data_IF_977115808240
#
_entry.id   IF_977115808240
#
_cell.length_a   1.000
_cell.length_b   1.000
_cell.length_c   1.000
_cell.angle_alpha   90.00
_cell.angle_beta   90.00
_cell.angle_gamma   90.00
#
_symmetry.space_group_name_H-M   'P 1'
#
loop_
_entity.id
_entity.type
_entity.pdbx_description
1 polymer ?
#
# COMPACT_ATOMS: atom_id res chain seq x y z
N UNK A 1 19.10 7.87 12.55
CA UNK A 1 18.35 7.43 12.14
C UNK A 1 17.06 6.46 12.78
N UNK A 2 16.26 6.98 12.85
CA UNK A 2 15.07 6.10 13.81
C UNK A 2 15.42 4.54 14.06
N UNK A 3 15.92 4.01 12.46
CA UNK A 3 16.06 2.47 12.14
C UNK A 3 17.29 1.99 12.47
N UNK A 4 17.82 2.68 13.19
CA UNK A 4 19.45 2.15 14.06
C UNK A 4 19.16 2.15 15.53
N UNK A 5 18.06 2.99 16.21
CA UNK A 5 17.90 3.44 17.37
C UNK A 5 16.39 2.52 17.29
N UNK A 6 16.08 1.31 16.65
CA UNK A 6 14.34 0.69 17.23
C UNK A 6 14.47 0.38 18.78
N UNK A 7 13.63 0.73 19.38
CA UNK A 7 13.29 0.28 20.88
C UNK A 7 13.00 -1.24 20.83
N UNK A 8 14.13 -2.07 21.95
CA UNK A 8 13.99 -3.37 21.99
C UNK A 8 11.97 -4.15 21.89
N UNK A 9 12.00 -4.86 20.94
CA UNK A 9 10.97 -5.45 20.77
C UNK A 9 9.67 -4.59 19.48
N UNK A 10 10.35 -3.18 18.97
CA UNK A 10 9.31 -2.34 17.80
C UNK A 10 9.79 -3.07 16.40
N UNK A 11 9.29 -3.15 15.19
CA UNK A 11 9.44 -3.03 14.06
C UNK A 11 9.22 -2.14 13.44
N UNK A 12 9.58 -1.59 12.12
CA UNK A 12 9.78 -0.41 11.63
C UNK A 12 8.15 -1.00 10.48
N UNK A 13 7.69 -0.25 10.12
CA UNK A 13 6.13 -0.73 9.13
C UNK A 13 5.90 0.68 8.58
N UNK A 14 6.30 0.48 7.07
CA UNK A 14 5.72 1.04 5.98
C UNK A 14 4.16 0.90 5.87
N UNK A 15 3.46 1.94 5.92
CA UNK A 15 1.87 2.81 5.38
C UNK A 15 1.65 3.07 4.17
N UNK A 16 0.46 2.75 2.94
CA UNK A 16 0.52 3.64 2.13
C UNK A 16 -0.54 3.02 1.18
N UNK A 17 -1.65 3.75 0.48
CA UNK A 17 -3.18 3.49 -0.28
C UNK A 17 -2.59 3.67 -1.31
N UNK A 18 -3.33 3.13 -2.32
CA UNK A 18 -3.59 3.11 -3.75
C UNK A 18 -4.58 2.70 -4.18
N UNK A 19 -5.15 3.36 -5.30
CA UNK A 19 -6.60 2.89 -6.13
C UNK A 19 -5.61 2.08 -7.42
N UNK A 20 -7.02 1.19 -7.45
CA UNK A 20 -7.20 0.07 -8.68
C UNK A 20 -8.10 0.95 -9.51
N UNK A 21 -7.89 1.24 -10.64
CA UNK A 21 -9.28 1.57 -11.39
C UNK A 21 -9.69 0.38 -12.35
N UNK A 22 -10.83 0.36 -12.29
CA UNK A 22 -11.56 -0.84 -12.99
C UNK A 22 -11.68 -0.41 -14.93
N UNK A 23 -10.25 -0.47 -15.17
CA UNK A 23 -10.10 -0.26 -16.63
C UNK A 23 -8.74 -1.08 -16.40
N UNK A 24 -8.36 -0.82 -17.76
CA UNK A 24 -7.08 -1.98 -18.42
C UNK A 24 -5.93 -0.06 -18.50
N UNK A 25 -4.58 -1.04 -17.72
CA UNK A 25 -3.72 0.40 -17.78
C UNK A 25 -2.89 -0.32 -19.01
N UNK A 26 -2.86 0.83 -19.92
CA UNK A 26 -2.18 1.00 -21.36
C UNK A 26 -0.40 1.32 -20.98
N UNK A 27 0.17 0.52 -20.98
CA UNK A 27 1.87 0.51 -20.78
C UNK A 27 2.43 -0.23 -22.56
N UNK A 28 3.45 0.29 -22.11
CA UNK A 28 4.46 0.27 -23.57
C UNK A 28 5.01 -1.69 -22.81
N UNK A 29 4.80 -2.97 -23.81
CA UNK A 29 4.75 -3.93 -23.45
C UNK A 29 5.52 -4.31 -23.98
N UNK A 30 6.33 -5.12 -24.31
CA UNK A 30 7.26 -5.95 -25.46
C UNK A 30 6.02 -7.05 -25.77
N UNK A 31 6.01 -7.04 -27.35
CA UNK A 31 5.48 -7.69 -28.30
C UNK A 31 6.02 -8.78 -29.06
N UNK A 32 5.13 -9.57 -29.76
CA UNK A 32 6.14 -9.97 -31.11
C UNK A 32 5.88 -9.18 -32.09
N UNK A 33 7.13 -8.99 -33.25
CA UNK A 33 6.86 -8.15 -34.32
C UNK A 33 5.59 -8.99 -35.22
N UNK A 34 5.46 -7.60 -35.84
CA UNK A 34 3.67 -7.72 -36.33
C UNK A 34 2.55 -7.83 -35.93
N UNK A 35 2.68 -8.07 -34.30
CA UNK A 35 1.36 -8.19 -33.37
C UNK A 35 0.90 -6.81 -33.02
N UNK A 36 -0.16 -7.01 -33.17
CA UNK A 36 -1.25 -5.19 -32.40
C UNK A 36 -1.81 -5.48 -31.54
N UNK A 37 -1.32 -5.17 -30.44
CA UNK A 37 -2.15 -5.55 -29.01
C UNK A 37 -3.58 -5.09 -29.17
N UNK A 38 -5.02 -5.70 -28.68
CA UNK A 38 -5.59 -4.54 -28.76
C UNK A 38 -6.12 -5.11 -27.08
N UNK A 39 -6.39 -3.55 -27.00
CA UNK A 39 -6.70 -3.32 -25.04
C UNK A 39 -7.93 -3.19 -25.61
N UNK A 40 -9.09 -3.63 -24.67
CA UNK A 40 -10.49 -3.01 -23.99
C UNK A 40 -10.63 -2.66 -23.25
N UNK A 41 -11.26 -1.44 -23.19
CA UNK A 41 -11.08 -0.44 -21.82
C UNK A 41 -13.23 0.02 -21.71
N UNK A 42 -13.16 -0.15 -20.60
CA UNK A 42 -14.68 0.14 -19.76
C UNK A 42 -15.23 1.44 -19.92
N UNK A 43 -14.53 2.27 -20.02
CA UNK A 43 -14.36 4.21 -19.95
C UNK A 43 -15.34 4.38 -18.27
N UNK A 44 -15.06 3.02 -17.53
CA UNK A 44 -15.58 3.20 -16.04
C UNK A 44 -14.71 4.06 -15.25
N UNK A 45 -15.41 5.20 -14.53
CA UNK A 45 -14.38 5.31 -13.14
C UNK A 45 -14.99 4.68 -11.53
N UNK A 46 -15.20 3.45 -11.83
CA UNK A 46 -14.98 2.75 -10.65
C UNK A 46 -13.67 2.41 -9.92
N UNK A 47 -13.24 2.41 -8.69
CA UNK A 47 -12.07 1.65 -8.50
C UNK A 47 -12.30 0.96 -7.24
N UNK A 48 -10.83 1.06 -6.78
CA UNK A 48 -11.21 -0.23 -5.14
C UNK A 48 -10.14 0.35 -4.97
N UNK A 49 -10.18 1.11 -3.86
CA UNK A 49 -9.36 1.38 -2.78
C UNK A 49 -8.61 0.46 -1.85
N UNK A 50 -7.10 0.18 -2.23
CA UNK A 50 -6.34 -0.15 -1.50
C UNK A 50 -5.57 0.53 -0.28
N UNK A 51 -5.28 -0.21 0.86
CA UNK A 51 -4.49 0.41 2.22
C UNK A 51 -3.56 -1.43 2.25
N UNK A 52 -2.09 -0.67 1.68
CA UNK A 52 -0.85 -1.31 2.46
C UNK A 52 -0.05 -1.46 3.75
N UNK A 53 0.09 -2.26 4.09
CA UNK A 53 1.52 -1.90 5.10
C UNK A 53 2.69 -3.19 5.30
N UNK A 54 3.57 -3.16 5.22
CA UNK A 54 5.09 -3.96 5.05
C UNK A 54 6.05 -3.40 6.07
N UNK A 55 6.68 -4.72 6.96
CA UNK A 55 7.34 -4.08 7.83
C UNK A 55 8.79 -4.68 7.54
N UNK A 56 9.86 -4.04 8.21
CA UNK A 56 11.02 -4.84 8.37
C UNK A 56 11.36 -6.49 7.81
N UNK A 57 10.76 -7.32 8.75
CA UNK A 57 11.18 -8.29 8.83
C UNK A 57 10.00 -9.37 7.57
N UNK A 58 9.31 -8.10 6.23
CA UNK A 58 8.71 -8.72 5.70
C UNK A 58 7.11 -9.42 5.32
N UNK A 59 6.60 -9.26 6.86
CA UNK A 59 5.66 -9.43 7.36
C UNK A 59 4.37 -8.12 6.58
N UNK A 60 3.43 -8.42 5.96
CA UNK A 60 2.55 -7.68 4.90
C UNK A 60 1.07 -7.85 5.32
N UNK A 61 0.41 -6.38 5.40
CA UNK A 61 -0.70 -6.44 5.10
C UNK A 61 -1.76 -5.90 4.15
N UNK A 62 -2.73 -6.81 3.28
CA UNK A 62 -3.48 -5.74 2.67
C UNK A 62 -4.78 -5.64 2.95
N UNK A 63 -5.39 -4.35 2.77
CA UNK A 63 -6.88 -4.71 2.86
C UNK A 63 -7.91 -4.11 2.29
N UNK A 64 -8.43 -4.22 0.99
CA UNK A 64 -9.40 -3.57 0.30
C UNK A 64 -10.47 -2.96 1.01
N UNK A 65 -11.08 -1.56 0.68
CA UNK A 65 -11.86 -0.85 1.62
C UNK A 65 -12.63 -0.33 0.10
N UNK A 66 -13.93 0.28 -0.04
CA UNK A 66 -14.65 0.86 -0.87
C UNK A 66 -14.33 2.46 -0.91
N UNK A 67 -14.14 2.98 -0.12
CA UNK A 67 -13.13 4.80 -0.55
C UNK A 67 -12.16 4.62 0.93
N UNK A 68 -11.33 6.04 0.55
CA UNK A 68 -10.58 6.27 1.37
C UNK A 68 -11.02 7.36 2.68
N UNK A 69 -11.13 6.95 3.68
CA UNK A 69 -12.06 8.42 4.69
C UNK A 69 -11.12 7.67 6.23
N UNK A 70 -11.29 8.60 7.14
CA UNK A 70 -11.05 8.52 8.29
C UNK A 70 -10.96 7.12 8.96
N UNK A 71 -12.63 6.73 8.40
CA UNK A 71 -12.88 5.86 9.26
C UNK A 71 -12.03 4.28 9.05
N UNK A 72 -12.41 4.10 7.30
CA UNK A 72 -11.64 3.14 6.93
C UNK A 72 -10.13 3.37 7.32
N UNK A 73 -9.30 4.27 7.27
CA UNK A 73 -8.24 4.43 7.68
C UNK A 73 -8.30 4.24 9.23
N UNK A 74 -8.92 4.31 10.12
CA UNK A 74 -8.16 4.42 11.49
C UNK A 74 -9.08 2.94 11.68
N UNK A 75 -9.69 2.36 10.82
CA UNK A 75 -10.35 0.69 11.12
C UNK A 75 -8.68 0.16 10.44
N UNK A 76 -7.83 0.45 9.57
CA UNK A 76 -6.87 0.00 9.26
C UNK A 76 -5.52 0.24 10.20
N UNK A 77 -5.31 1.27 11.02
CA UNK A 77 -3.98 1.76 11.56
C UNK A 77 -4.59 0.59 13.06
N UNK A 78 -5.88 -0.11 13.31
CA UNK A 78 -6.07 -0.86 14.43
C UNK A 78 -5.59 -2.44 14.08
N UNK A 79 -5.92 -2.73 12.61
CA UNK A 79 -5.43 -3.75 12.16
C UNK A 79 -3.95 -4.25 12.14
N UNK A 80 -3.26 -2.88 11.63
CA UNK A 80 -1.86 -2.88 11.85
C UNK A 80 -1.48 -2.89 13.06
N UNK A 81 -2.05 -2.63 14.62
CA UNK A 81 -1.80 -2.91 15.37
C UNK A 81 -1.39 -3.87 16.25
N UNK A 82 -2.85 -4.49 15.79
CA UNK A 82 -2.97 -5.67 16.11
C UNK A 82 -1.72 -7.14 15.60
N UNK A 83 -2.01 -6.61 14.07
CA UNK A 83 -1.04 -7.65 13.53
C UNK A 83 0.82 -7.08 14.07
N UNK A 84 0.91 -6.15 14.10
CA UNK A 84 2.66 -6.12 13.97
C UNK A 84 2.93 -5.80 16.06
N UNK A 85 1.92 -5.44 16.79
CA UNK A 85 1.78 -5.23 18.04
C UNK A 85 2.68 -3.92 18.75
N UNK A 86 4.08 -3.84 18.11
CA UNK A 86 4.73 -2.93 18.85
C UNK A 86 5.55 -2.45 17.24
N UNK A 87 4.79 -1.22 16.86
CA UNK A 87 5.81 -0.64 15.62
C UNK A 87 6.25 0.73 15.64
N UNK A 88 7.26 1.13 14.55
CA UNK A 88 7.03 2.64 14.54
C UNK A 88 6.23 2.38 12.64
N UNK A 89 5.46 3.36 12.54
CA UNK A 89 4.70 3.12 11.37
C UNK A 89 5.06 4.71 10.73
N UNK A 90 5.38 4.08 9.88
CA UNK A 90 5.69 5.20 8.66
C UNK A 90 5.15 5.32 7.59
N UNK A 91 4.42 6.72 7.24
CA UNK A 91 3.07 7.64 6.76
C UNK A 91 3.38 8.63 5.99
N UNK A 92 2.81 9.19 5.27
CA UNK A 92 2.75 10.47 4.54
C UNK A 92 1.77 11.34 5.53
N UNK A 93 2.32 12.45 4.96
CA UNK A 93 1.50 13.09 5.76
C UNK A 93 0.06 13.52 4.96
N UNK A 94 -0.54 12.73 4.53
CA UNK A 94 -2.04 13.11 3.97
C UNK A 94 -2.89 13.72 5.03
N UNK A 95 -3.79 14.49 4.69
CA UNK A 95 -4.66 15.11 5.76
C UNK A 95 -5.42 14.43 7.09
N UNK A 96 -6.03 13.29 6.28
CA UNK A 96 -6.50 12.49 7.16
C UNK A 96 -5.63 11.57 7.98
N UNK A 97 -4.53 11.65 7.57
CA UNK A 97 -3.17 11.10 8.65
C UNK A 97 -2.95 11.58 9.79
N UNK A 98 -3.20 12.92 9.88
CA UNK A 98 -2.92 14.12 11.08
C UNK A 98 -3.69 14.45 11.62
N UNK A 99 -4.91 15.18 10.85
CA UNK A 99 -5.60 15.85 11.04
C UNK A 99 -6.88 14.79 11.54
N UNK A 100 -7.00 13.70 11.26
CA UNK A 100 -8.27 13.36 12.56
C UNK A 100 -7.49 12.71 13.14
N UNK A 101 -8.98 13.25 14.05
CA UNK A 101 -9.32 13.33 15.89
C UNK A 101 -9.28 11.95 15.94
N UNK A 102 -10.66 11.32 15.56
CA UNK A 102 -10.29 9.61 16.07
C UNK A 102 -8.95 8.77 15.63
N UNK A 103 -8.10 9.47 14.82
CA UNK A 103 -6.72 8.44 14.71
C UNK A 103 -5.58 9.00 15.69
N UNK A 104 -5.78 10.39 15.68
CA UNK A 104 -4.88 11.10 17.00
C UNK A 104 -5.26 10.19 18.05
N UNK A 105 -6.27 10.27 18.74
CA UNK A 105 -7.16 9.79 19.81
C UNK A 105 -6.00 7.99 19.65
N UNK A 106 -6.30 7.80 18.77
CA UNK A 106 -5.98 6.04 18.51
C UNK A 106 -4.65 6.22 18.92
N UNK A 107 -3.71 6.95 18.32
CA UNK A 107 -1.93 6.99 18.62
C UNK A 107 -1.69 7.02 20.02
N UNK A 108 -2.01 8.32 20.47
CA UNK A 108 -2.16 9.01 21.87
C UNK A 108 -2.48 7.54 23.17
N UNK A 109 -3.38 7.15 22.51
CA UNK A 109 -3.75 5.73 23.30
C UNK A 109 -3.20 4.69 23.34
N UNK A 110 -2.18 4.15 22.15
CA UNK A 110 -1.83 3.30 22.05
C UNK A 110 -0.01 3.68 21.81
N UNK A 111 0.63 5.07 22.02
CA UNK A 111 1.79 5.25 22.18
C UNK A 111 2.88 4.60 22.61
N UNK A 112 2.77 3.61 23.40
CA UNK A 112 3.64 2.86 24.04
C UNK A 112 4.31 1.61 23.26
N UNK A 113 3.16 1.18 22.13
CA UNK A 113 3.44 0.49 20.85
C UNK A 113 3.02 0.50 19.70
N UNK A 114 2.26 1.74 19.58
CA UNK A 114 1.88 2.04 17.81
C UNK A 114 2.53 3.94 17.35
N UNK A 115 3.83 3.61 17.40
CA UNK A 115 3.75 5.51 17.14
C UNK A 115 4.22 5.81 15.57
N UNK A 116 3.78 7.03 15.34
CA UNK A 116 3.55 7.71 13.54
C UNK A 116 4.64 8.47 13.85
N UNK A 117 5.32 7.93 12.13
CA UNK A 117 6.35 8.68 12.09
C UNK A 117 6.43 9.45 10.51
N UNK A 118 6.20 10.77 10.10
CA UNK A 118 5.77 11.68 9.43
C UNK A 118 6.78 11.60 8.33
N UNK A 119 6.84 10.75 7.13
CA UNK A 119 7.98 11.33 6.19
C UNK A 119 7.33 12.58 5.51
N UNK A 120 9.33 12.99 5.49
CA UNK A 120 8.90 14.14 4.86
C UNK A 120 8.33 14.33 3.46
N UNK A 121 7.70 15.60 2.72
CA UNK A 121 7.27 15.63 1.62
C UNK A 121 7.78 15.13 0.32
N UNK A 122 7.38 14.63 -0.69
CA UNK A 122 8.06 13.88 -1.99
C UNK A 122 9.06 13.07 -0.98
N UNK A 123 9.11 11.93 -0.54
CA UNK A 123 9.88 11.34 -0.20
C UNK A 123 9.82 10.15 -0.99
N UNK A 124 9.22 9.38 -2.19
CA UNK A 124 9.12 8.39 -3.01
C UNK A 124 9.90 7.47 -2.32
N UNK A 125 11.49 7.76 -2.39
CA UNK A 125 12.75 6.26 -1.91
C UNK A 125 12.50 5.62 -0.79
N UNK A 126 11.17 6.17 -0.04
CA UNK A 126 10.90 5.74 1.34
C UNK A 126 9.48 5.21 1.40
N UNK A 127 9.02 5.20 0.27
CA UNK A 127 7.62 4.12 0.33
C UNK A 127 8.10 2.68 -0.27
N UNK A 128 8.46 1.57 0.06
CA UNK A 128 8.55 0.44 -0.25
C UNK A 128 6.75 0.12 -0.94
N UNK A 129 5.77 0.51 -0.53
CA UNK A 129 5.06 -0.01 -0.65
C UNK A 129 4.35 0.71 -2.86
N UNK A 130 5.29 1.76 -2.67
CA UNK A 130 5.11 2.13 -4.35
C UNK A 130 5.66 0.99 -5.57
N UNK A 131 6.78 0.23 -4.98
CA UNK A 131 6.90 -0.73 -6.07
C UNK A 131 5.76 -1.90 -5.89
N UNK A 132 5.40 -2.83 -4.29
CA UNK A 132 3.99 -2.93 -4.38
C UNK A 132 2.93 -2.68 -5.42
N UNK A 133 2.47 -1.90 -5.57
CA UNK A 133 1.48 -0.96 -6.48
C UNK A 133 1.73 -1.11 -7.41
N UNK A 134 3.14 -0.50 -8.13
CA UNK A 134 3.82 -0.81 -9.26
C UNK A 134 3.75 -2.12 -10.15
N UNK A 135 4.24 -2.82 -9.35
CA UNK A 135 4.16 -4.46 -9.92
C UNK A 135 2.50 -5.22 -10.01
N UNK A 136 1.36 -4.91 -8.49
CA UNK A 136 0.51 -5.14 -8.91
C UNK A 136 -0.75 -4.65 -9.33
N UNK A 137 -0.32 -2.96 -9.95
CA UNK A 137 -0.61 -2.81 -11.11
C UNK A 137 -0.37 -3.28 -12.55
N UNK A 138 1.15 -3.85 -12.66
CA UNK A 138 1.35 -4.51 -13.80
C UNK A 138 0.44 -5.83 -14.27
N UNK A 139 0.54 -6.58 -13.30
CA UNK A 139 -0.27 -7.81 -12.92
C UNK A 139 -1.45 -7.74 -13.24
N UNK A 140 -2.30 -6.73 -12.68
CA UNK A 140 -3.80 -7.08 -12.50
C UNK A 140 -4.14 -6.29 -13.32
N UNK A 141 -3.51 -5.42 -14.38
CA UNK A 141 -4.28 -4.14 -15.09
C UNK A 141 -3.56 -4.47 -16.26
N UNK A 142 -2.20 -4.60 -16.79
CA UNK A 142 -1.79 -4.34 -17.90
C UNK A 142 -2.54 -5.64 -18.76
N UNK A 143 -3.12 -5.35 -20.37
CA UNK A 143 -3.37 -5.72 -21.09
C UNK A 143 -4.70 -6.89 -19.94
N UNK A 144 -5.31 -6.68 -19.26
CA UNK A 144 -6.55 -7.71 -18.96
C UNK A 144 -7.47 -6.94 -18.84
N UNK A 145 -8.24 -7.72 -18.87
CA UNK A 145 -9.95 -7.16 -19.42
C UNK A 145 -10.62 -7.68 -18.16
N UNK A 146 -11.17 -7.18 -17.67
CA UNK A 146 -12.46 -7.51 -16.59
C UNK A 146 -14.30 -7.37 -17.20
N UNK A 147 -14.28 -8.61 -16.79
CA UNK A 147 -16.19 -8.29 -17.04
C UNK A 147 -17.04 -7.64 -16.34
N UNK A 148 -16.88 -7.76 -15.39
CA UNK A 148 -17.53 -6.72 -14.03
C UNK A 148 -17.22 -6.23 -13.24
N UNK A 149 -17.09 -4.91 -12.20
CA UNK A 149 -16.30 -4.67 -11.31
C UNK A 149 -16.31 -5.40 -10.29
N UNK A 150 -17.45 -6.33 -9.82
CA UNK A 150 -17.23 -7.41 -9.26
C UNK A 150 -15.90 -8.20 -9.34
N UNK A 151 -16.35 -8.82 -10.54
CA UNK A 151 -14.89 -9.56 -10.30
C UNK A 151 -13.68 -9.15 -10.43
N UNK A 152 -13.27 -7.61 -11.01
CA UNK A 152 -12.39 -6.96 -10.89
C UNK A 152 -11.64 -6.71 -9.20
N UNK A 153 -13.20 -6.77 -8.63
CA UNK A 153 -12.67 -6.54 -6.97
C UNK A 153 -12.15 -8.12 -6.48
N UNK A 154 -12.55 -9.09 -7.03
CA UNK A 154 -12.24 -10.41 -6.38
C UNK A 154 -11.19 -10.71 -6.54
N UNK A 155 -10.58 -10.44 -7.51
CA UNK A 155 -9.32 -10.86 -8.88
C UNK A 155 -8.13 -10.06 -7.60
N UNK A 156 -8.63 -8.89 -7.17
CA UNK A 156 -7.50 -7.96 -6.22
C UNK A 156 -7.31 -8.33 -5.42
N UNK A 157 -8.76 -8.60 -4.29
CA UNK A 157 -8.60 -9.59 -3.06
C UNK A 157 -7.94 -10.56 -2.90
N UNK A 158 -8.05 -11.48 -3.98
CA UNK A 158 -7.21 -12.72 -3.97
C UNK A 158 -6.08 -12.24 -4.42
N UNK A 159 -5.49 -11.57 -5.14
CA UNK A 159 -3.97 -11.06 -5.12
C UNK A 159 -3.62 -10.82 -4.42
N UNK A 160 -3.53 -9.69 -3.48
CA UNK A 160 -3.48 -9.31 -2.69
C UNK A 160 -3.30 -10.30 -1.04
N UNK A 161 -4.13 -11.10 -1.10
CA UNK A 161 -4.08 -12.72 -0.07
C UNK A 161 -3.47 -13.27 -0.67
N UNK A 162 -2.66 -13.80 -1.70
CA UNK A 162 -2.11 -14.86 -2.11
C UNK A 162 -0.13 -14.41 -2.66
N UNK A 163 -0.20 -13.32 -2.67
CA UNK A 163 1.12 -12.51 -3.44
C UNK A 163 2.09 -12.39 -2.12
N UNK A 164 2.82 -12.60 -2.26
CA UNK A 164 4.02 -12.53 -1.08
C UNK A 164 5.29 -11.34 -2.05
N UNK A 165 5.23 -9.99 -1.59
CA UNK A 165 6.21 -8.98 -1.92
C UNK A 165 7.42 -9.41 -1.16
N UNK A 166 8.61 -9.40 -1.67
CA UNK A 166 10.05 -10.32 -1.41
C UNK A 166 11.05 -8.85 -1.73
N UNK A 167 11.36 -8.10 -0.75
CA UNK A 167 12.09 -6.67 -1.32
C UNK A 167 13.14 -6.58 0.05
N UNK A 168 14.15 -5.92 0.04
CA UNK A 168 15.17 -5.46 0.45
C UNK A 168 14.75 -4.25 1.55
N UNK A 169 13.82 -4.36 2.44
CA UNK A 169 13.25 -2.89 2.76
C UNK A 169 13.88 -2.14 3.62
N UNK A 170 15.00 -2.50 4.65
CA UNK A 170 15.84 -2.24 4.64
C UNK A 170 16.85 -0.47 4.09
N UNK A 171 16.32 -1.24 2.54
CA UNK A 171 17.37 -0.35 1.98
C UNK A 171 16.45 0.54 1.46
N UNK A 172 14.97 0.06 1.37
CA UNK A 172 14.13 1.23 1.06
C UNK A 172 13.84 2.92 1.95
N UNK A 173 14.13 1.85 3.31
CA UNK A 173 13.87 2.98 4.44
C UNK A 173 14.80 3.46 4.81
N UNK A 174 16.22 3.24 4.58
CA UNK A 174 17.34 3.97 4.50
C UNK A 174 17.86 4.52 3.55
N UNK A 175 17.31 5.04 2.08
CA UNK A 175 17.32 6.11 1.20
C UNK A 175 18.77 5.44 0.45
N UNK A 176 19.24 4.38 0.81
CA UNK A 176 20.74 3.58 0.11
C UNK A 176 20.15 3.40 -1.12
N UNK A 177 20.03 4.07 -2.69
CA UNK A 177 20.56 2.88 -3.27
C UNK A 177 21.69 3.12 -3.95
N UNK A 178 22.00 1.57 -3.92
CA UNK A 178 23.37 1.12 -4.46
C UNK A 178 23.44 1.11 -5.93
#
# INVERSE_FOLDING_TARGET
MVLDNLSKGFTAVSLDESFFFFDSLVRKVWIFRNTRPVVRITGSHQQSSLFGAISLDGRQLFRQFERFNEDTFCQFIKQIHHKFLKCYLFLDKAPQHYKSHKVRTYFEEHKDSLMPVYLPTASPEFMILEECWNISKSDLLVLTYYTSFRDFRMKIGQYFRTKRFKFNIRKYLTGYRS
#
